data_IF_675848558221
#
_entry.id   IF_675848558221
#
_cell.length_a   1.000
_cell.length_b   1.000
_cell.length_c   1.000
_cell.angle_alpha   90.00
_cell.angle_beta   90.00
_cell.angle_gamma   90.00
#
_symmetry.space_group_name_H-M   'P 1'
#
loop_
_entity.id
_entity.type
_entity.pdbx_description
1 polymer ?
#
# COMPACT_ATOMS: atom_id res chain seq x y z
N UNK A 1 13.49 -9.43 9.27
CA UNK A 1 11.74 -8.74 8.34
C UNK A 1 12.16 -7.36 7.55
N UNK A 2 11.84 -7.03 6.42
CA UNK A 2 12.10 -5.44 6.09
C UNK A 2 11.06 -4.87 6.24
N UNK A 3 11.12 -3.80 6.71
CA UNK A 3 9.42 -2.89 6.90
C UNK A 3 9.87 -1.61 5.37
N UNK A 4 8.69 -1.82 4.98
CA UNK A 4 8.33 -0.75 3.64
C UNK A 4 7.07 0.01 4.17
N UNK A 5 7.16 1.06 3.13
CA UNK A 5 6.29 1.73 3.43
C UNK A 5 5.61 1.58 1.81
N UNK A 6 4.18 1.25 1.80
CA UNK A 6 3.25 1.15 0.62
C UNK A 6 2.28 2.81 0.38
N UNK A 7 2.45 3.39 0.00
CA UNK A 7 1.63 4.63 -1.03
C UNK A 7 0.57 3.94 -1.96
N UNK A 8 -0.83 4.03 -1.53
CA UNK A 8 -1.53 4.13 -2.91
C UNK A 8 -2.30 5.33 -3.37
N UNK A 9 -2.36 5.75 -4.29
CA UNK A 9 -3.30 6.76 -5.27
C UNK A 9 -3.65 6.63 -6.67
N UNK A 10 -4.94 7.03 -6.32
CA UNK A 10 -5.65 6.80 -7.80
C UNK A 10 -5.75 8.25 -9.11
N UNK A 11 -5.85 7.03 -10.10
CA UNK A 11 -4.97 8.01 -11.04
C UNK A 11 -6.63 9.32 -11.39
N UNK A 12 -7.80 8.73 -11.09
CA UNK A 12 -8.92 9.51 -11.44
C UNK A 12 -10.07 9.50 -10.41
N UNK A 13 -10.82 10.44 -9.92
CA UNK A 13 -11.85 10.33 -9.20
C UNK A 13 -12.52 9.25 -8.88
N UNK A 14 -12.89 8.64 -10.10
CA UNK A 14 -14.00 7.38 -10.20
C UNK A 14 -13.67 6.08 -10.03
N UNK A 15 -12.43 6.09 -10.11
CA UNK A 15 -11.36 5.04 -9.04
C UNK A 15 -11.53 4.81 -7.67
N UNK A 16 -11.32 6.32 -7.25
CA UNK A 16 -11.45 6.52 -5.69
C UNK A 16 -12.98 6.43 -5.33
N UNK A 17 -14.03 6.52 -5.88
CA UNK A 17 -15.17 6.19 -5.63
C UNK A 17 -15.61 4.67 -6.01
N UNK A 18 -14.79 4.17 -6.70
CA UNK A 18 -15.28 2.55 -6.96
C UNK A 18 -14.28 1.81 -5.82
N UNK A 19 -13.83 2.20 -5.28
CA UNK A 19 -12.43 1.11 -5.01
C UNK A 19 -12.40 1.98 -3.28
N UNK A 20 -12.08 3.36 -3.29
CA UNK A 20 -11.77 4.04 -1.67
C UNK A 20 -12.48 3.24 -0.75
N UNK A 21 -13.92 3.09 -0.57
CA UNK A 21 -14.63 2.50 0.62
C UNK A 21 -13.79 0.90 1.01
N UNK A 22 -13.28 0.56 0.01
CA UNK A 22 -13.10 -0.99 0.18
C UNK A 22 -11.35 -1.05 0.00
N UNK A 23 -10.66 -0.05 0.16
CA UNK A 23 -9.46 -0.28 -0.26
C UNK A 23 -8.21 -0.78 1.01
N UNK A 24 -8.76 -0.76 1.89
CA UNK A 24 -8.18 -0.99 3.17
C UNK A 24 -8.19 -3.03 2.96
N UNK A 25 -9.46 -3.30 2.76
CA UNK A 25 -9.73 -4.91 2.56
C UNK A 25 -9.05 -5.21 1.51
N UNK A 26 -8.60 -4.69 0.05
CA UNK A 26 -8.25 -5.10 -0.92
C UNK A 26 -6.57 -5.00 -0.65
N UNK A 27 -6.58 -3.80 0.42
CA UNK A 27 -5.01 -3.95 0.45
C UNK A 27 -4.56 -5.44 1.40
N UNK A 28 -5.43 -5.61 2.41
CA UNK A 28 -5.01 -6.63 3.02
C UNK A 28 -4.99 -8.24 2.67
N UNK A 29 -6.41 -8.17 1.77
CA UNK A 29 -6.36 -9.27 0.60
C UNK A 29 -5.43 -9.27 -0.39
N UNK A 30 -5.04 -8.75 -0.85
CA UNK A 30 -4.01 -8.36 -1.99
C UNK A 30 -1.94 -8.84 -1.26
N UNK A 31 -1.98 -8.60 -0.31
CA UNK A 31 -0.56 -8.21 0.33
C UNK A 31 -0.83 -9.83 1.31
N UNK A 32 -1.56 -10.28 2.36
CA UNK A 32 -1.65 -11.05 2.66
C UNK A 32 -2.00 -12.17 2.16
N UNK A 33 -2.21 -12.79 0.70
CA UNK A 33 -1.94 -13.46 -0.68
C UNK A 33 -0.47 -13.85 -0.81
N UNK A 34 0.56 -13.13 -0.03
CA UNK A 34 1.63 -12.85 -0.30
C UNK A 34 2.59 -13.35 0.91
N UNK A 35 1.80 -13.38 1.67
CA UNK A 35 2.14 -14.06 3.24
C UNK A 35 2.72 -12.35 4.46
N UNK A 36 1.73 -11.37 4.51
CA UNK A 36 2.54 -10.37 4.80
C UNK A 36 0.51 -10.58 5.61
N UNK A 37 1.67 -10.63 7.23
CA UNK A 37 0.16 -10.59 7.97
C UNK A 37 0.34 -9.29 8.89
N UNK A 38 0.99 -8.65 8.84
CA UNK A 38 1.13 -7.47 10.05
C UNK A 38 1.51 -6.37 9.33
N UNK A 39 0.35 -5.30 9.55
CA UNK A 39 0.21 -4.19 8.69
C UNK A 39 0.28 -2.77 9.68
N UNK A 40 0.83 -1.73 9.62
CA UNK A 40 0.84 -1.02 10.18
C UNK A 40 -0.49 0.17 9.99
N UNK A 41 -0.37 1.28 10.88
CA UNK A 41 -1.62 1.91 10.71
C UNK A 41 -1.67 2.94 9.54
N UNK A 42 -3.40 2.65 8.58
CA UNK A 42 -3.75 3.39 7.42
C UNK A 42 -3.89 4.93 7.73
N UNK A 43 -2.53 6.01 7.00
CA UNK A 43 -3.01 6.90 7.12
C UNK A 43 -3.46 7.48 5.30
N UNK A 44 -4.07 8.55 5.80
CA UNK A 44 -4.76 9.42 4.49
C UNK A 44 -3.74 10.97 4.32
N UNK A 45 -3.19 10.82 2.84
CA UNK A 45 -2.78 12.76 3.32
C UNK A 45 -4.31 13.77 2.54
N UNK A 46 -4.11 15.11 2.98
CA UNK A 46 -5.32 16.07 2.70
C UNK A 46 -5.28 16.22 1.44
N UNK A 47 -5.48 15.40 0.62
CA UNK A 47 -6.38 15.16 -1.39
C UNK A 47 -7.32 14.89 -1.71
N UNK A 48 -7.53 15.23 -3.03
CA UNK A 48 -8.93 14.50 -3.59
C UNK A 48 -8.39 13.89 -5.21
N UNK A 49 -8.04 12.74 -5.33
CA UNK A 49 -8.34 11.82 -4.69
C UNK A 49 -7.37 11.59 -3.38
N UNK A 50 -7.74 10.80 -2.19
CA UNK A 50 -6.51 10.87 -1.13
C UNK A 50 -5.68 10.00 -1.52
N UNK A 51 -3.87 10.44 -1.26
CA UNK A 51 -3.04 9.53 -1.06
C UNK A 51 -2.82 8.90 0.08
N UNK A 52 -2.86 7.83 0.36
CA UNK A 52 -3.40 6.48 1.55
C UNK A 52 -1.72 5.87 1.18
N UNK A 53 -1.56 5.55 2.92
CA UNK A 53 0.00 5.45 3.15
C UNK A 53 -0.35 3.97 4.63
N UNK A 54 0.09 2.72 4.46
CA UNK A 54 0.50 1.63 4.92
C UNK A 54 1.80 1.12 5.30
N UNK A 55 2.41 1.35 6.32
CA UNK A 55 3.56 -0.02 6.51
C UNK A 55 3.23 -1.45 6.61
N UNK A 56 4.29 -1.96 6.22
CA UNK A 56 4.06 -3.88 5.69
C UNK A 56 5.27 -3.87 6.84
N UNK A 57 5.14 -5.21 7.26
CA UNK A 57 6.28 -5.49 7.58
C UNK A 57 6.34 -6.87 6.42
N UNK A 58 7.46 -7.24 5.91
CA UNK A 58 7.81 -8.05 4.73
C UNK A 58 9.00 -9.01 5.31
N UNK A 59 7.91 -10.59 5.20
CA UNK A 59 8.98 -11.76 5.98
C UNK A 59 10.03 -11.77 4.96
N UNK A 60 11.13 -12.12 4.30
CA UNK A 60 12.79 -12.80 4.06
C UNK A 60 12.32 -13.14 2.90
N UNK A 61 11.12 -14.29 2.35
CA UNK A 61 10.89 -14.83 1.67
C UNK A 61 9.86 -14.19 0.91
N UNK A 62 9.48 -12.72 1.15
CA UNK A 62 8.83 -12.12 0.07
C UNK A 62 9.93 -11.27 -0.51
N UNK A 63 9.79 -10.87 -2.24
CA UNK A 63 10.50 -9.49 -2.49
C UNK A 63 9.57 -8.67 -2.63
N UNK A 64 10.83 -7.39 -2.56
CA UNK A 64 9.78 -6.16 -2.65
C UNK A 64 9.40 -6.13 -4.47
N UNK A 65 9.93 -7.26 -5.57
CA UNK A 65 9.78 -7.45 -6.90
C UNK A 65 8.52 -7.39 -6.48
N UNK A 66 8.04 -8.91 -5.31
CA UNK A 66 6.55 -9.30 -5.75
C UNK A 66 5.18 -8.23 -5.44
N UNK A 67 5.56 -7.79 -4.04
CA UNK A 67 4.88 -6.50 -3.56
C UNK A 67 4.54 -5.31 -4.60
N UNK A 68 5.44 -5.00 -5.61
CA UNK A 68 5.12 -3.62 -6.40
C UNK A 68 4.52 -4.17 -7.66
N UNK A 69 4.40 -5.37 -7.68
CA UNK A 69 3.70 -6.49 -8.77
C UNK A 69 2.26 -6.04 -8.50
N UNK A 70 2.13 -6.14 -7.31
CA UNK A 70 0.42 -5.96 -6.73
C UNK A 70 -0.89 -5.30 -7.27
N UNK A 71 -1.93 -5.73 -8.14
CA UNK A 71 -2.88 -4.95 -8.58
C UNK A 71 -3.86 -4.56 -7.63
N UNK A 72 -4.22 -3.49 -7.20
CA UNK A 72 -5.21 -3.14 -6.36
C UNK A 72 -6.64 -3.09 -7.08
N UNK A 73 -6.46 -2.78 -8.26
CA UNK A 73 -7.55 -2.13 -9.08
C UNK A 73 -7.00 -1.40 -10.25
N UNK A 74 -8.07 -1.36 -11.19
CA UNK A 74 -7.92 -0.52 -12.25
C UNK A 74 -8.11 0.74 -12.19
N UNK A 75 -7.01 2.06 -12.46
CA UNK A 75 -7.10 3.30 -11.81
C UNK A 75 -6.71 3.51 -10.10
N UNK A 76 -5.80 2.47 -9.77
CA UNK A 76 -5.12 2.50 -9.24
C UNK A 76 -4.10 2.20 -8.82
N UNK A 77 -2.78 3.45 -8.48
CA UNK A 77 -1.15 2.82 -8.40
C UNK A 77 -1.24 3.05 -7.11
N UNK A 78 0.14 1.61 -6.95
CA UNK A 78 0.76 1.96 -5.83
C UNK A 78 2.14 1.73 -5.91
N UNK A 79 2.71 2.49 -4.65
CA UNK A 79 4.39 2.99 -4.88
C UNK A 79 4.99 2.13 -3.37
N UNK A 80 6.05 0.87 -3.73
CA UNK A 80 6.56 0.60 -2.37
C UNK A 80 8.28 0.44 -2.21
N UNK A 81 8.27 1.56 -1.17
CA UNK A 81 9.91 2.39 -0.60
C UNK A 81 10.27 1.49 0.46
N UNK A 82 10.96 1.33 0.75
CA UNK A 82 11.97 0.14 1.87
C UNK A 82 12.00 1.66 2.75
N UNK A 83 11.77 1.48 3.72
CA UNK A 83 11.59 2.57 5.11
C UNK A 83 13.05 2.65 5.23
N UNK A 84 14.08 3.33 4.75
CA UNK A 84 15.42 3.45 5.55
C UNK A 84 15.18 4.01 7.04
N UNK A 85 16.11 3.25 7.68
CA UNK A 85 15.70 4.04 9.34
C UNK A 85 16.32 5.43 9.66
N UNK A 86 16.89 6.44 8.66
CA UNK A 86 16.94 7.06 8.65
C UNK A 86 16.67 8.45 8.28
N UNK A 87 15.29 8.31 7.89
CA UNK A 87 14.17 9.78 7.71
C UNK A 87 13.82 9.65 8.60
N UNK A 88 13.86 10.62 10.18
CA UNK A 88 13.43 11.88 10.87
C UNK A 88 13.85 12.88 10.31
N UNK A 89 13.02 13.62 10.23
CA UNK A 89 12.95 14.68 9.91
C UNK A 89 12.13 15.47 11.11
#
# INVERSE_FOLDING_TARGET
MTQVRLAIGYNAPAAYEKYGKDIWDLVETKFGELGIEEFGPFRSAQSYPPVQFVGLEVPYNVSIYDLRSVKLGEGIWTDVSVVDEYSED
#
